data_IF_446262364338
#
_entry.id   IF_446262364338
#
_cell.length_a   1.000
_cell.length_b   1.000
_cell.length_c   1.000
_cell.angle_alpha   90.00
_cell.angle_beta   90.00
_cell.angle_gamma   90.00
#
_symmetry.space_group_name_H-M   'P 1'
#
loop_
_entity.id
_entity.type
_entity.pdbx_description
1 polymer ?
#
# COMPACT_ATOMS: atom_id res chain seq x y z
N UNK A 1 -10.69 -15.58 -29.04
CA UNK A 1 -11.14 -14.58 -30.43
C UNK A 1 -9.51 -14.70 -31.26
N UNK A 2 -9.42 -14.96 -32.50
CA UNK A 2 -8.75 -15.03 -33.36
C UNK A 2 -7.89 -13.83 -33.64
N UNK A 3 -6.25 -14.30 -33.53
CA UNK A 3 -5.55 -13.01 -33.13
C UNK A 3 -5.58 -12.56 -35.12
N UNK A 4 -6.03 -11.27 -35.11
CA UNK A 4 -5.59 -10.66 -36.39
C UNK A 4 -4.48 -10.00 -36.19
N UNK A 5 -3.55 -10.07 -36.79
CA UNK A 5 -2.72 -8.87 -37.70
C UNK A 5 -2.73 -7.69 -37.80
N UNK A 6 -3.24 -6.59 -36.75
CA UNK A 6 -4.08 -5.63 -36.75
C UNK A 6 -3.01 -4.92 -35.92
N UNK A 7 -1.74 -3.60 -36.45
CA UNK A 7 -1.71 -2.67 -36.00
C UNK A 7 -2.42 -2.11 -35.07
N UNK A 8 -1.52 -1.94 -33.48
CA UNK A 8 -2.40 -1.26 -32.31
C UNK A 8 -2.14 0.24 -32.61
N UNK A 9 -2.59 1.10 -32.93
CA UNK A 9 -2.81 2.61 -32.93
C UNK A 9 -2.15 3.34 -31.92
N UNK A 10 -2.44 2.26 -30.51
CA UNK A 10 -1.20 3.13 -29.22
C UNK A 10 -0.03 3.61 -29.22
N UNK A 11 0.46 2.21 -30.27
CA UNK A 11 2.14 2.31 -30.04
C UNK A 11 2.42 3.31 -30.85
N UNK A 12 1.64 4.09 -31.96
CA UNK A 12 1.94 5.43 -32.91
C UNK A 12 2.12 6.19 -31.53
N UNK A 13 0.57 6.21 -30.91
CA UNK A 13 0.37 7.26 -29.83
C UNK A 13 2.10 7.58 -28.81
N UNK A 14 2.40 6.44 -28.22
CA UNK A 14 3.40 6.00 -27.18
C UNK A 14 4.52 6.21 -28.11
N UNK A 15 5.10 6.05 -29.13
CA UNK A 15 6.14 6.44 -29.72
C UNK A 15 6.21 8.14 -29.93
N UNK A 16 5.62 9.08 -30.32
CA UNK A 16 5.51 10.21 -30.84
C UNK A 16 4.98 10.96 -29.40
N UNK A 17 4.76 10.59 -28.24
CA UNK A 17 4.42 11.28 -27.27
C UNK A 17 5.09 10.64 -25.94
N UNK A 18 5.54 9.67 -26.14
CA UNK A 18 6.22 9.14 -24.53
C UNK A 18 5.24 8.74 -23.31
N UNK A 19 4.11 8.45 -23.84
CA UNK A 19 2.92 8.34 -23.25
C UNK A 19 2.30 7.25 -22.98
N UNK A 20 2.09 6.49 -21.72
CA UNK A 20 1.22 5.80 -21.95
C UNK A 20 -0.33 6.13 -21.81
N UNK A 21 -1.33 5.38 -22.21
CA UNK A 21 -2.51 5.35 -22.42
C UNK A 21 -3.37 4.88 -21.36
N UNK A 22 -4.23 5.67 -20.55
CA UNK A 22 -4.97 4.84 -19.89
C UNK A 22 -6.29 4.83 -20.67
N UNK A 23 -7.35 2.96 -20.67
CA UNK A 23 -8.57 3.22 -21.28
C UNK A 23 -9.17 4.33 -20.25
N UNK A 24 -10.07 5.31 -20.63
CA UNK A 24 -11.01 5.85 -20.42
C UNK A 24 -12.63 4.99 -19.90
N UNK A 25 -12.47 5.19 -18.63
CA UNK A 25 -13.77 3.61 -17.91
C UNK A 25 -14.00 4.78 -16.46
N UNK A 26 -15.36 5.58 -16.84
CA UNK A 26 -15.29 6.40 -16.09
C UNK A 26 -16.59 5.41 -14.90
N UNK A 27 -15.74 5.21 -13.47
CA UNK A 27 -16.32 4.09 -12.50
C UNK A 27 -16.44 5.01 -11.49
N UNK A 28 -16.34 6.26 -11.10
CA UNK A 28 -15.71 7.16 -10.21
C UNK A 28 -16.77 8.45 -10.16
N UNK A 29 -17.29 9.23 -9.04
CA UNK A 29 -18.18 10.63 -9.22
C UNK A 29 -17.12 11.20 -7.62
N UNK A 30 -17.28 12.54 -7.96
CA UNK A 30 -16.94 13.47 -6.44
C UNK A 30 -17.21 12.68 -5.38
N UNK A 31 -18.86 12.19 -5.68
CA UNK A 31 -19.32 11.87 -3.94
C UNK A 31 -18.62 10.24 -3.55
N UNK A 32 -18.32 9.79 -4.23
CA UNK A 32 -17.44 8.40 -3.87
C UNK A 32 -16.12 8.39 -2.59
N UNK A 33 -16.28 7.56 -1.32
CA UNK A 33 -16.00 7.86 -0.59
C UNK A 33 -14.48 6.56 -0.73
N UNK A 34 -12.95 6.99 -0.69
CA UNK A 34 -12.32 6.25 -1.38
C UNK A 34 -11.65 5.73 -0.06
N UNK A 35 -11.63 4.20 0.15
CA UNK A 35 -10.72 3.63 0.91
C UNK A 35 -8.90 3.63 0.37
N UNK A 36 -7.86 4.42 0.91
CA UNK A 36 -6.73 4.03 0.42
C UNK A 36 -5.86 3.10 1.24
N UNK A 37 -5.15 1.96 0.64
CA UNK A 37 -3.93 1.27 1.60
C UNK A 37 -3.05 1.13 1.01
N UNK A 38 -1.79 1.26 1.26
CA UNK A 38 -0.63 0.82 0.71
C UNK A 38 0.58 1.49 0.84
N UNK A 39 1.63 1.33 0.04
CA UNK A 39 2.98 1.90 -0.20
C UNK A 39 3.06 3.78 0.00
N UNK A 40 4.04 4.16 -0.35
CA UNK A 40 4.32 5.72 0.08
C UNK A 40 3.55 5.98 -1.28
N UNK A 41 3.42 5.60 -2.38
CA UNK A 41 2.74 6.31 -3.29
C UNK A 41 0.87 6.24 -3.12
N UNK A 42 0.35 4.91 -2.54
CA UNK A 42 -1.12 5.43 -1.79
C UNK A 42 -0.96 6.74 -1.20
N UNK A 43 -0.49 7.48 -0.71
CA UNK A 43 -0.50 9.04 0.41
C UNK A 43 -0.38 9.93 -1.05
N UNK A 44 0.26 9.43 -2.25
CA UNK A 44 0.34 10.63 -3.11
C UNK A 44 -1.32 10.50 -3.77
N UNK A 45 -1.55 9.38 -3.75
CA UNK A 45 -2.82 9.38 -4.03
C UNK A 45 -4.30 10.10 -3.41
N UNK A 46 -3.91 9.72 -1.92
CA UNK A 46 -4.90 10.53 -1.27
C UNK A 46 -4.55 12.01 -1.04
N UNK A 47 -3.48 12.21 -1.16
CA UNK A 47 -3.24 14.03 -1.18
C UNK A 47 -4.16 14.64 -2.33
N UNK A 48 -4.04 13.87 -3.40
CA UNK A 48 -4.81 13.97 -5.05
C UNK A 48 -6.38 13.81 -4.54
N UNK A 49 -6.54 13.29 -3.95
CA UNK A 49 -8.37 13.03 -3.59
C UNK A 49 -8.51 13.96 -2.81
N UNK A 50 -8.35 14.49 -1.85
CA UNK A 50 -8.08 15.31 -0.59
C UNK A 50 -8.44 16.73 -1.08
N UNK A 51 -6.72 17.18 -1.96
CA UNK A 51 -6.92 18.18 -2.71
C UNK A 51 -7.96 18.91 -3.75
N UNK A 52 -8.86 17.42 -3.98
CA UNK A 52 -9.80 17.78 -5.03
C UNK A 52 -10.91 17.57 -4.55
N UNK A 53 -11.54 17.98 -3.11
CA UNK A 53 -12.21 17.80 -2.62
C UNK A 53 -13.15 16.11 -2.35
N UNK A 54 -12.31 15.09 -2.90
CA UNK A 54 -13.36 13.88 -2.86
C UNK A 54 -12.54 13.44 -1.09
N UNK A 55 -13.81 12.53 -1.07
CA UNK A 55 -13.26 11.88 0.19
C UNK A 55 -12.47 10.94 0.50
N UNK A 56 -11.64 10.64 1.63
CA UNK A 56 -10.74 9.50 1.59
C UNK A 56 -10.32 8.98 3.14
N UNK A 57 -10.57 7.62 2.73
CA UNK A 57 -10.70 6.79 4.26
C UNK A 57 -9.29 5.82 4.20
N UNK A 58 -8.88 5.26 5.69
CA UNK A 58 -9.21 5.70 6.83
C UNK A 58 -8.91 7.27 7.49
N UNK A 59 -9.44 7.74 8.19
CA UNK A 59 -8.81 9.08 8.87
C UNK A 59 -7.70 8.90 10.10
N UNK A 60 -6.66 8.68 9.18
CA UNK A 60 -5.63 8.36 10.62
C UNK A 60 -5.94 9.52 11.68
N UNK A 61 -6.45 10.96 11.21
CA UNK A 61 -6.54 11.36 12.66
C UNK A 61 -6.52 11.46 13.59
N UNK A 62 -8.15 10.25 13.68
CA UNK A 62 -8.86 9.71 14.64
C UNK A 62 -8.50 8.82 15.38
N UNK A 63 -7.32 8.26 15.16
CA UNK A 63 -6.12 7.41 15.77
C UNK A 63 -6.27 7.93 17.03
N UNK A 64 -7.00 7.73 18.35
CA UNK A 64 -6.56 8.21 19.59
C UNK A 64 -5.22 7.23 20.66
N UNK A 65 -4.40 8.43 20.78
CA UNK A 65 -3.24 7.66 21.77
C UNK A 65 -2.73 9.30 22.48
N UNK A 66 -1.90 9.18 23.21
CA UNK A 66 -1.28 9.87 24.24
C UNK A 66 0.14 9.79 23.41
N UNK A 67 1.09 10.92 23.26
CA UNK A 67 2.04 11.20 22.31
C UNK A 67 3.41 11.23 23.71
N UNK A 68 2.95 10.86 24.75
CA UNK A 68 3.63 10.97 25.72
C UNK A 68 3.89 9.56 26.30
N UNK A 69 2.97 8.67 25.73
CA UNK A 69 3.09 7.34 26.06
C UNK A 69 3.40 6.44 24.81
N UNK A 70 2.67 7.04 23.39
CA UNK A 70 3.01 5.89 22.59
C UNK A 70 3.46 7.20 21.48
N UNK A 71 3.95 6.25 20.21
CA UNK A 71 4.32 6.63 18.68
C UNK A 71 3.13 5.64 18.26
N UNK A 72 2.79 6.50 16.71
CA UNK A 72 2.17 6.45 15.74
C UNK A 72 2.77 6.35 14.75
N UNK A 73 3.45 5.88 13.73
CA UNK A 73 4.47 5.86 12.64
C UNK A 73 4.39 7.00 12.83
N UNK A 74 3.67 8.56 11.64
CA UNK A 74 4.25 9.56 11.67
C UNK A 74 3.39 10.69 11.79
N UNK A 75 2.00 10.33 12.77
CA UNK A 75 0.88 11.27 13.00
C UNK A 75 1.30 11.95 14.40
N UNK A 76 0.43 12.97 14.65
CA UNK A 76 -0.54 13.35 13.55
C UNK A 76 -0.01 14.26 12.26
N UNK A 77 1.23 14.29 12.01
CA UNK A 77 2.16 15.73 11.36
C UNK A 77 2.25 14.99 9.79
N UNK A 78 2.28 13.42 9.42
CA UNK A 78 1.79 12.90 8.49
C UNK A 78 0.38 11.84 8.26
N UNK A 79 -1.02 12.12 8.10
CA UNK A 79 -1.56 11.52 7.68
C UNK A 79 -2.31 10.32 6.90
N UNK A 80 -0.95 9.47 6.94
CA UNK A 80 -0.92 7.81 6.10
C UNK A 80 0.03 6.91 6.88
N UNK A 81 -0.40 5.64 6.45
CA UNK A 81 0.40 4.40 6.97
C UNK A 81 0.81 3.62 6.09
N UNK A 82 2.21 3.26 5.99
CA UNK A 82 2.37 2.53 5.01
C UNK A 82 2.13 1.16 5.12
N UNK A 83 1.61 0.32 4.29
CA UNK A 83 1.19 -1.09 4.07
C UNK A 83 1.79 -1.29 2.60
N UNK A 84 3.52 -2.09 3.03
CA UNK A 84 4.26 -2.39 1.40
C UNK A 84 3.96 -3.40 0.62
N UNK A 85 3.04 -4.56 1.19
CA UNK A 85 3.51 -5.69 0.47
C UNK A 85 1.81 -6.27 0.61
N UNK A 86 1.67 -7.13 -0.33
CA UNK A 86 0.17 -8.17 -0.31
C UNK A 86 0.04 -9.12 0.75
N UNK A 87 0.86 -9.25 1.28
CA UNK A 87 0.27 -9.88 2.98
C UNK A 87 0.29 -9.15 4.14
N UNK A 88 0.09 -7.83 4.37
CA UNK A 88 0.13 -6.30 5.61
C UNK A 88 -0.90 -6.18 4.93
N UNK A 89 -1.24 -5.83 3.71
CA UNK A 89 -2.80 -5.35 2.79
C UNK A 89 -3.85 -6.09 3.34
N UNK A 90 -3.56 -7.89 2.75
CA UNK A 90 -4.33 -8.91 3.50
C UNK A 90 -4.50 -8.72 4.97
N UNK A 91 -3.64 -9.02 5.72
CA UNK A 91 -3.76 -9.12 7.10
C UNK A 91 -4.39 -8.05 7.80
N UNK A 92 -4.69 -6.36 7.53
CA UNK A 92 -5.61 -5.46 7.69
C UNK A 92 -6.68 -5.85 7.33
N UNK A 93 -7.04 -5.94 6.11
CA UNK A 93 -8.23 -6.37 5.81
C UNK A 93 -9.27 -7.67 6.46
N UNK A 94 -7.91 -8.21 7.37
CA UNK A 94 -8.63 -9.35 8.21
C UNK A 94 -9.21 -9.39 9.30
N UNK A 95 -8.29 -8.16 9.78
CA UNK A 95 -8.41 -7.42 10.89
C UNK A 95 -9.67 -6.47 11.04
N UNK A 96 -10.13 -5.72 10.41
CA UNK A 96 -11.11 -4.95 10.46
C UNK A 96 -12.34 -5.47 9.67
N UNK A 97 -12.52 -7.07 9.19
CA UNK A 97 -13.66 -7.85 8.89
C UNK A 97 -13.52 -8.66 10.28
N UNK A 98 -12.68 -8.96 11.16
CA UNK A 98 -12.87 -9.74 12.44
C UNK A 98 -12.50 -11.21 11.92
N UNK A 99 -11.80 -11.39 11.11
CA UNK A 99 -11.43 -12.72 10.54
C UNK A 99 -9.89 -13.62 10.83
N UNK A 100 -9.40 -12.06 11.84
CA UNK A 100 -8.07 -12.40 13.03
C UNK A 100 -7.90 -11.58 13.76
N UNK A 101 -7.98 -11.62 14.91
CA UNK A 101 -7.60 -11.01 16.29
C UNK A 101 -6.45 -11.49 16.67
N UNK A 102 -5.09 -10.06 16.73
CA UNK A 102 -3.87 -10.46 17.54
C UNK A 102 -4.07 -11.12 18.68
N UNK A 103 -3.34 -11.69 19.53
CA UNK A 103 -3.74 -11.60 21.08
C UNK A 103 -2.43 -10.55 21.43
N UNK A 104 -2.96 -10.82 22.70
CA UNK A 104 -2.95 -9.60 23.72
C UNK A 104 -1.31 -9.41 23.84
N UNK A 105 -0.37 -10.52 24.03
CA UNK A 105 1.20 -10.86 23.87
C UNK A 105 1.72 -10.80 23.04
N UNK A 106 0.98 -10.92 22.03
CA UNK A 106 1.83 -11.17 20.57
C UNK A 106 2.08 -9.35 20.15
N UNK A 107 3.22 -9.19 20.90
CA UNK A 107 4.13 -7.80 20.63
C UNK A 107 5.62 -7.80 20.83
N UNK A 108 6.75 -6.68 20.66
CA UNK A 108 7.68 -7.35 20.53
C UNK A 108 8.28 -6.07 22.02
N UNK A 109 8.89 -6.32 22.72
CA UNK A 109 9.65 -5.40 23.68
C UNK A 109 11.18 -5.54 23.07
N UNK A 110 11.58 -3.84 23.27
CA UNK A 110 12.29 -3.60 22.50
C UNK A 110 12.74 -2.53 23.32
N UNK A 111 14.27 -2.11 23.63
CA UNK A 111 15.18 -1.38 23.61
C UNK A 111 15.38 -0.13 23.54
N UNK A 112 14.92 1.08 22.93
CA UNK A 112 14.91 2.36 22.48
C UNK A 112 15.00 3.34 23.28
N UNK A 113 15.53 4.02 23.36
CA UNK A 113 15.39 5.44 24.15
C UNK A 113 14.21 6.39 23.45
N UNK A 114 13.01 6.48 25.04
CA UNK A 114 11.63 7.42 24.35
C UNK A 114 11.55 8.36 25.35
N UNK A 115 10.79 9.49 25.55
CA UNK A 115 10.27 9.74 26.68
C UNK A 115 9.68 9.63 27.60
N UNK A 116 8.95 7.72 27.75
CA UNK A 116 8.58 7.44 28.82
C UNK A 116 9.87 6.21 29.27
N UNK A 117 10.89 6.40 28.38
CA UNK A 117 11.68 5.44 29.26
C UNK A 117 12.39 4.73 28.09
N UNK A 118 13.72 3.85 28.68
CA UNK A 118 14.33 2.72 28.05
C UNK A 118 13.73 1.93 26.80
N UNK A 119 12.52 1.00 27.65
CA UNK A 119 11.79 -0.29 26.59
C UNK A 119 10.74 0.45 26.44
N UNK A 120 10.63 -0.51 25.19
CA UNK A 120 8.94 0.43 24.71
C UNK A 120 8.41 -1.41 24.03
N UNK A 121 7.04 -1.52 23.81
CA UNK A 121 6.36 -2.66 23.44
C UNK A 121 6.34 -1.97 22.03
N UNK A 122 6.49 -2.81 21.06
CA UNK A 122 6.02 -2.33 19.68
C UNK A 122 5.11 -3.44 18.90
N UNK A 123 3.86 -2.47 18.32
CA UNK A 123 3.22 -3.56 17.50
C UNK A 123 4.25 -4.29 15.93
N UNK A 124 4.04 -5.50 16.14
CA UNK A 124 4.71 -6.21 14.67
C UNK A 124 4.30 -6.24 13.27
N UNK A 125 2.59 -5.83 13.58
CA UNK A 125 1.99 -5.85 12.11
C UNK A 125 1.50 -4.03 12.02
N UNK A 126 1.88 -3.37 12.59
CA UNK A 126 1.60 -2.09 11.95
C UNK A 126 2.56 -0.95 12.25
N UNK A 127 3.18 -0.49 11.05
CA UNK A 127 4.32 0.13 11.26
C UNK A 127 4.69 1.06 12.49
N UNK A 128 5.66 1.20 12.76
CA UNK A 128 6.10 2.30 13.93
C UNK A 128 5.03 3.03 15.00
N UNK A 129 4.38 1.66 15.38
CA UNK A 129 3.76 2.07 16.63
C UNK A 129 4.71 0.84 17.89
N UNK A 130 4.32 2.10 18.66
CA UNK A 130 5.05 1.82 20.16
C UNK A 130 4.65 2.40 21.37
N UNK A 131 4.68 1.80 22.55
CA UNK A 131 3.98 2.24 23.92
C UNK A 131 4.95 1.82 24.49
N UNK A 132 4.79 2.85 25.88
CA UNK A 132 5.47 2.68 27.00
C UNK A 132 4.87 1.32 27.67
N UNK A 133 3.96 0.98 27.46
CA UNK A 133 3.29 -0.96 28.15
C UNK A 133 2.52 -1.11 26.90
N UNK A 134 2.23 -2.29 27.71
CA UNK A 134 1.20 -3.59 26.39
C UNK A 134 0.10 -3.17 26.76
N UNK A 135 -0.77 -2.49 28.04
CA UNK A 135 -1.80 -1.88 27.79
C UNK A 135 -2.11 -0.39 27.37
N UNK A 136 -1.31 0.09 26.94
CA UNK A 136 -1.15 1.48 25.76
C UNK A 136 -0.81 1.02 24.28
N UNK A 137 -0.42 -0.17 24.02
CA UNK A 137 0.03 -0.75 23.03
C UNK A 137 -1.46 -1.05 22.38
N UNK A 138 -2.30 -1.91 23.50
CA UNK A 138 -3.27 -2.77 22.80
C UNK A 138 -4.57 -1.19 22.73
N UNK A 139 -4.36 -0.09 23.45
CA UNK A 139 -5.68 0.75 23.03
C UNK A 139 -4.81 1.80 22.10
N UNK A 140 -4.12 1.59 21.82
CA UNK A 140 -3.50 2.17 20.13
C UNK A 140 -4.43 1.76 18.98
N UNK A 141 -3.94 -0.07 19.41
CA UNK A 141 -4.01 -0.75 18.00
C UNK A 141 -5.46 -1.29 18.27
N UNK A 142 -6.59 -0.88 19.18
CA UNK A 142 -7.61 -1.16 19.47
C UNK A 142 -8.31 0.37 18.62
N UNK A 143 -7.42 1.33 18.76
CA UNK A 143 -8.25 2.59 18.47
C UNK A 143 -8.04 2.08 16.63
N UNK A 144 -6.86 2.15 16.49
CA UNK A 144 -6.58 1.78 15.04
C UNK A 144 -7.59 1.43 14.27
N UNK A 145 -7.91 -0.11 14.81
CA UNK A 145 -8.76 -1.01 14.36
C UNK A 145 -9.89 -0.89 14.22
N UNK A 146 -10.81 0.33 15.04
CA UNK A 146 -12.29 0.50 14.72
C UNK A 146 -11.97 1.80 13.93
N UNK A 147 -11.02 2.60 13.79
CA UNK A 147 -10.31 3.88 12.60
C UNK A 147 -10.37 3.32 11.40
N UNK A 148 -9.85 1.96 11.19
CA UNK A 148 -9.89 1.43 9.85
C UNK A 148 -10.47 0.70 9.52
N UNK A 149 -11.77 0.18 10.52
CA UNK A 149 -13.14 -0.41 10.04
C UNK A 149 -13.81 0.71 9.97
N UNK A 150 -14.31 1.65 10.71
CA UNK A 150 -14.80 2.84 10.25
C UNK A 150 -14.60 3.30 8.93
N UNK A 151 -13.53 3.40 8.48
CA UNK A 151 -13.14 4.16 6.69
C UNK A 151 -13.48 2.82 5.53
N UNK A 152 -13.93 1.23 6.25
CA UNK A 152 -13.95 0.40 5.30
C UNK A 152 -15.60 0.41 5.51
N UNK A 153 -16.25 0.12 6.45
CA UNK A 153 -17.59 0.53 6.27
C UNK A 153 -18.31 1.80 5.51
N UNK A 154 -17.25 2.65 5.58
CA UNK A 154 -18.04 4.37 4.98
C UNK A 154 -17.37 4.35 3.42
N UNK A 155 -16.66 3.98 2.94
CA UNK A 155 -16.26 3.16 1.76
C UNK A 155 -17.32 3.01 0.62
N UNK A 156 -16.72 3.48 -0.59
CA UNK A 156 -17.68 3.17 -1.58
C UNK A 156 -16.69 2.63 -2.84
N UNK A 157 -15.35 3.05 -2.42
CA UNK A 157 -14.55 3.14 -3.55
C UNK A 157 -13.21 2.50 -2.75
N UNK A 158 -12.22 1.42 -3.99
CA UNK A 158 -10.95 1.37 -3.20
C UNK A 158 -9.38 1.33 -3.88
N UNK A 159 -8.61 1.51 -3.03
CA UNK A 159 -7.48 1.79 -3.84
C UNK A 159 -6.22 1.06 -3.11
N UNK A 160 -5.47 0.09 -3.78
CA UNK A 160 -4.50 -0.77 -3.11
C UNK A 160 -3.09 -0.81 -4.04
N UNK A 161 -2.42 -0.12 -2.95
CA UNK A 161 -1.05 -0.32 -3.68
C UNK A 161 -0.28 -1.16 -3.10
N UNK A 162 0.90 -1.79 -3.44
CA UNK A 162 1.49 -2.83 -3.65
C UNK A 162 2.63 -2.51 -3.91
N UNK A 163 4.21 -2.36 -3.23
CA UNK A 163 5.41 -2.02 -3.26
C UNK A 163 6.71 -3.10 -3.23
N UNK A 164 6.39 -4.20 -2.44
CA UNK A 164 7.62 -5.31 -2.26
C UNK A 164 7.07 -6.65 -2.36
N UNK A 165 8.19 -7.53 -2.65
CA UNK A 165 7.98 -8.77 -2.54
C UNK A 165 8.98 -9.52 -1.08
N UNK A 166 9.75 -8.90 -0.86
CA UNK A 166 10.45 -9.36 0.14
C UNK A 166 9.73 -8.84 1.25
N UNK A 167 9.23 -9.99 2.43
CA UNK A 167 8.84 -9.87 3.32
C UNK A 167 9.34 -10.35 4.52
N UNK A 168 9.15 -9.97 5.70
CA UNK A 168 9.61 -10.31 6.85
C UNK A 168 8.73 -11.42 7.76
N UNK A 169 8.51 -12.60 8.10
CA UNK A 169 7.65 -13.35 8.89
C UNK A 169 7.91 -13.47 9.81
N UNK A 170 7.05 -12.94 11.02
CA UNK A 170 7.37 -13.22 12.56
C UNK A 170 7.04 -14.85 12.68
N UNK A 171 7.87 -15.43 13.32
CA UNK A 171 8.42 -16.65 13.49
C UNK A 171 7.12 -17.08 14.55
N UNK A 172 6.72 -16.61 15.32
CA UNK A 172 5.86 -16.87 16.58
C UNK A 172 3.82 -17.56 15.77
N UNK A 173 3.77 -16.10 14.82
CA UNK A 173 2.62 -15.45 14.47
C UNK A 173 2.28 -16.50 12.73
N UNK A 174 3.56 -16.87 12.33
CA UNK A 174 3.77 -17.18 10.82
C UNK A 174 2.89 -15.99 10.13
N UNK A 175 2.61 -14.81 10.45
CA UNK A 175 2.19 -13.84 9.95
C UNK A 175 3.20 -12.26 9.09
N UNK A 176 3.65 -11.83 8.58
CA UNK A 176 4.37 -10.94 7.68
C UNK A 176 4.06 -9.51 9.06
N UNK A 177 5.02 -9.31 9.38
CA UNK A 177 5.16 -7.84 9.87
C UNK A 177 5.34 -7.03 9.20
N UNK A 178 4.90 -5.46 9.56
CA UNK A 178 4.65 -4.45 8.80
C UNK A 178 6.21 -3.77 8.22
N UNK A 179 7.05 -4.49 8.48
CA UNK A 179 8.62 -3.56 8.45
C UNK A 179 9.40 -4.56 8.50
N UNK A 180 10.88 -4.15 7.65
CA UNK A 180 11.93 -4.91 8.41
C UNK A 180 12.18 -4.92 9.55
N UNK A 181 13.37 -5.41 10.16
CA UNK A 181 14.01 -5.78 11.31
C UNK A 181 14.48 -4.52 11.50
N UNK A 182 14.67 -4.02 12.88
CA UNK A 182 15.73 -2.61 13.40
C UNK A 182 15.17 -1.72 12.54
N UNK A 183 13.59 -1.29 11.81
CA UNK A 183 13.49 0.17 11.27
C UNK A 183 13.19 1.02 12.55
N UNK A 184 14.27 2.05 12.21
CA UNK A 184 14.32 3.51 13.33
C UNK A 184 14.45 2.47 14.52
N UNK A 185 15.38 1.30 14.51
CA UNK A 185 15.50 1.27 16.09
C UNK A 185 14.64 0.36 16.46
N UNK A 186 13.28 -0.06 16.11
CA UNK A 186 12.32 -1.12 16.50
C UNK A 186 12.89 -2.67 16.35
N UNK A 187 12.31 -3.61 16.70
CA UNK A 187 12.28 -4.87 16.99
C UNK A 187 12.63 -5.77 15.46
N UNK A 188 12.06 -7.31 15.51
CA UNK A 188 12.30 -8.17 14.35
C UNK A 188 13.16 -9.02 13.98
N UNK A 189 14.58 -8.33 14.91
CA UNK A 189 15.57 -9.07 14.39
C UNK A 189 15.58 -10.67 14.82
N UNK A 190 15.44 -11.37 15.99
CA UNK A 190 15.37 -12.44 16.23
C UNK A 190 14.18 -12.78 16.34
N UNK A 191 13.09 -12.06 15.76
CA UNK A 191 11.58 -12.61 15.95
C UNK A 191 11.24 -12.80 14.18
N UNK A 192 11.69 -12.15 13.13
CA UNK A 192 11.43 -12.32 11.82
C UNK A 192 12.45 -13.23 10.83
N UNK A 193 11.71 -13.90 10.24
CA UNK A 193 13.00 -14.46 9.14
C UNK A 193 12.38 -13.56 7.58
N UNK A 194 13.52 -13.55 6.69
CA UNK A 194 13.47 -12.66 5.80
C UNK A 194 12.57 -14.06 4.89
N UNK A 195 11.59 -13.24 3.72
CA UNK A 195 11.53 -14.26 2.67
C UNK A 195 11.07 -13.46 1.99
N UNK A 196 11.25 -14.38 0.29
CA UNK A 196 10.94 -13.41 -1.23
C UNK A 196 9.76 -14.35 -1.48
N UNK A 197 8.56 -13.54 -1.71
CA UNK A 197 7.32 -13.68 -1.79
C UNK A 197 7.29 -14.37 -3.35
N UNK A 198 6.65 -15.64 -3.65
CA UNK A 198 5.93 -15.74 -4.68
C UNK A 198 5.45 -15.21 -5.83
N UNK A 199 5.26 -15.28 -7.01
CA UNK A 199 3.70 -14.79 -7.64
C UNK A 199 2.58 -15.21 -6.83
N UNK A 200 2.38 -16.82 -6.80
CA UNK A 200 1.46 -17.53 -6.08
C UNK A 200 0.61 -16.82 -5.00
N UNK A 201 1.68 -16.71 -4.15
CA UNK A 201 1.40 -16.39 -2.78
C UNK A 201 0.84 -14.72 -2.38
N UNK A 202 1.41 -13.86 -3.63
CA UNK A 202 1.33 -12.29 -3.98
C UNK A 202 -0.42 -12.43 -4.62
N UNK A 203 -0.60 -13.08 -5.68
CA UNK A 203 -1.60 -13.41 -6.30
C UNK A 203 -3.06 -14.02 -5.13
N UNK A 204 -2.58 -15.24 -4.56
CA UNK A 204 -3.24 -15.63 -3.19
C UNK A 204 -3.98 -14.32 -2.58
N UNK A 205 -2.89 -13.53 -2.04
CA UNK A 205 -3.31 -12.51 -0.80
C UNK A 205 -3.93 -11.45 -1.38
N UNK A 206 -3.45 -11.06 -2.78
CA UNK A 206 -4.56 -9.87 -3.44
C UNK A 206 -6.03 -10.52 -3.90
N UNK A 207 -5.75 -11.77 -4.69
CA UNK A 207 -7.08 -12.29 -4.68
C UNK A 207 -8.20 -12.26 -3.45
N UNK A 208 -7.77 -12.79 -2.32
CA UNK A 208 -8.04 -12.84 -1.07
C UNK A 208 -8.38 -11.18 -0.28
N UNK A 209 -7.68 -10.38 -0.69
CA UNK A 209 -7.81 -8.79 -0.75
C UNK A 209 -9.23 -8.72 -1.27
N UNK A 210 -9.32 -8.56 -2.48
CA UNK A 210 -10.76 -8.31 -3.31
C UNK A 210 -11.73 -9.14 -3.23
N UNK A 211 -11.88 -10.53 -2.85
CA UNK A 211 -13.02 -11.08 -2.46
C UNK A 211 -13.49 -10.38 -1.45
N UNK A 212 -12.59 -10.31 0.03
CA UNK A 212 -13.39 -9.89 0.96
C UNK A 212 -13.97 -8.19 0.72
N UNK A 213 -13.02 -7.85 0.08
CA UNK A 213 -14.20 -5.98 -0.34
C UNK A 213 -15.13 -6.79 -1.44
N UNK A 214 -15.46 -7.16 -1.69
CA UNK A 214 -16.24 -7.93 -2.95
C UNK A 214 -17.70 -8.16 -2.35
N UNK A 215 -17.55 -9.29 -0.74
CA UNK A 215 -18.05 -9.91 0.06
C UNK A 215 -19.09 -8.70 0.70
N UNK A 216 -18.85 -7.66 1.07
CA UNK A 216 -19.21 -6.43 2.08
C UNK A 216 -19.44 -5.36 0.97
N UNK A 217 -19.04 -5.27 -0.12
CA UNK A 217 -18.84 -3.87 -0.50
C UNK A 217 -19.18 -4.36 -2.79
N UNK A 218 -20.07 -5.08 -3.11
CA UNK A 218 -20.30 -6.01 -4.08
C UNK A 218 -19.81 -5.06 -5.07
N UNK A 219 -20.61 -3.92 -5.62
CA UNK A 219 -20.15 -3.02 -7.07
C UNK A 219 -19.18 -2.22 -7.00
N UNK A 220 -18.53 -1.99 -5.70
CA UNK A 220 -17.64 -0.86 -5.38
C UNK A 220 -16.10 -0.72 -6.17
N UNK A 221 -15.93 0.08 -7.00
CA UNK A 221 -14.79 -0.20 -7.77
C UNK A 221 -13.62 -0.49 -7.18
N UNK A 222 -12.41 -1.28 -7.60
CA UNK A 222 -11.22 -1.26 -6.48
C UNK A 222 -10.21 -0.87 -8.20
N UNK A 223 -9.28 0.16 -7.73
CA UNK A 223 -7.92 0.34 -8.51
C UNK A 223 -6.73 -0.21 -7.58
N UNK A 224 -5.99 -1.59 -8.24
CA UNK A 224 -4.74 -1.82 -7.94
C UNK A 224 -3.96 -1.48 -9.03
N UNK A 225 -2.63 -0.63 -8.24
CA UNK A 225 -1.49 -0.48 -8.70
C UNK A 225 0.06 -0.90 -7.87
N UNK A 226 0.81 -1.05 -8.46
CA UNK A 226 2.18 -1.19 -8.48
C UNK A 226 2.90 0.34 -7.99
N UNK A 227 3.56 0.23 -6.67
CA UNK A 227 4.14 1.32 -6.40
C UNK A 227 5.66 1.95 -7.62
N UNK A 228 5.44 3.44 -7.83
CA UNK A 228 6.77 3.79 -8.54
C UNK A 228 7.73 3.67 -7.96
N UNK A 229 7.47 3.81 -6.61
CA UNK A 229 9.12 4.67 -5.85
C UNK A 229 9.87 3.03 -5.73
N UNK A 230 11.37 3.20 -5.56
CA UNK A 230 11.89 2.27 -5.62
C UNK A 230 12.69 2.02 -4.35
N UNK A 231 12.94 0.76 -4.34
CA UNK A 231 13.26 0.56 -3.19
C UNK A 231 14.70 1.22 -2.65
N UNK A 232 15.00 0.96 -1.59
CA UNK A 232 15.49 1.68 -0.69
C UNK A 232 17.14 0.45 -0.63
N UNK A 233 16.84 -0.46 -0.58
CA UNK A 233 17.60 -1.88 0.24
C UNK A 233 16.58 -2.66 -0.43
N UNK A 234 17.65 -3.99 -0.74
CA UNK A 234 17.46 -5.42 -0.99
C UNK A 234 17.88 -6.32 0.47
N UNK A 235 17.16 -7.25 0.70
CA UNK A 235 17.66 -7.98 1.75
C UNK A 235 18.46 -9.47 1.17
N UNK A 236 18.01 -9.63 0.17
CA UNK A 236 18.81 -10.41 -1.19
C UNK A 236 20.26 -10.23 -1.48
N UNK A 237 20.65 -11.69 -1.67
CA UNK A 237 22.53 -11.48 -2.19
C UNK A 237 21.91 -11.10 -3.57
N UNK A 238 21.55 -9.35 -3.77
CA UNK A 238 21.22 -9.22 -5.64
C UNK A 238 21.72 -7.39 -5.48
N UNK A 239 21.67 -6.91 -6.75
CA UNK A 239 21.82 -5.68 -6.78
C UNK A 239 20.08 -4.87 -6.10
N UNK A 240 20.05 -4.44 -6.03
CA UNK A 240 19.02 -3.38 -5.47
C UNK A 240 17.90 -3.20 -6.65
N UNK A 241 18.24 -2.17 -7.50
CA UNK A 241 17.85 -2.35 -8.80
C UNK A 241 17.41 -3.55 -9.57
N UNK A 242 18.11 -4.86 -9.79
CA UNK A 242 17.63 -5.96 -9.83
C UNK A 242 16.68 -6.75 -8.89
N UNK A 243 16.73 -6.38 -7.91
CA UNK A 243 15.62 -6.92 -6.87
C UNK A 243 14.34 -6.21 -6.93
N UNK A 244 14.70 -5.03 -6.75
CA UNK A 244 13.35 -4.08 -7.22
C UNK A 244 12.91 -4.29 -8.37
N UNK A 245 13.28 -4.48 -9.69
CA UNK A 245 13.09 -4.94 -10.95
C UNK A 245 11.96 -6.52 -10.82
N UNK A 246 12.53 -7.65 -10.34
CA UNK A 246 12.12 -8.57 -10.25
C UNK A 246 10.73 -8.27 -9.20
N UNK A 247 10.62 -7.79 -7.87
CA UNK A 247 9.67 -7.84 -7.32
C UNK A 247 8.62 -6.77 -7.80
N UNK A 248 9.07 -5.82 -8.33
CA UNK A 248 7.63 -4.86 -8.94
C UNK A 248 7.03 -5.81 -10.61
N UNK A 249 7.99 -6.39 -11.30
CA UNK A 249 7.37 -7.19 -12.33
C UNK A 249 6.68 -8.31 -11.67
N UNK A 250 7.06 -9.42 -10.72
CA UNK A 250 6.13 -10.16 -9.77
C UNK A 250 4.76 -9.53 -9.91
N UNK A 251 4.73 -8.23 -8.68
CA UNK A 251 3.47 -7.35 -8.00
C UNK A 251 2.86 -7.37 -9.63
N UNK A 252 3.44 -6.66 -10.75
CA UNK A 252 2.36 -6.31 -11.54
C UNK A 252 2.12 -7.72 -12.60
N UNK A 253 2.65 -8.63 -12.94
CA UNK A 253 1.82 -9.58 -13.31
C UNK A 253 0.93 -10.27 -12.41
N UNK A 254 0.84 -10.06 -11.26
CA UNK A 254 -0.62 -10.22 -10.04
C UNK A 254 -1.86 -9.73 -10.41
N UNK A 255 -1.19 -8.53 -10.54
CA UNK A 255 -2.42 -6.92 -10.09
C UNK A 255 -2.89 -7.42 -12.08
N UNK A 256 -2.21 -7.52 -13.23
CA UNK A 256 -2.56 -7.38 -14.07
C UNK A 256 -3.91 -9.42 -14.10
N UNK A 257 -3.66 -9.97 -13.73
CA UNK A 257 -4.11 -11.75 -13.62
C UNK A 257 -5.37 -11.05 -12.70
N UNK A 258 -5.19 -10.43 -11.67
CA UNK A 258 -6.36 -10.35 -10.94
C UNK A 258 -7.39 -9.02 -11.49
N UNK A 259 -6.88 -8.15 -12.11
CA UNK A 259 -7.89 -7.31 -12.72
C UNK A 259 -8.78 -8.53 -13.99
N UNK A 260 -8.00 -9.54 -14.77
CA UNK A 260 -8.52 -9.87 -15.82
C UNK A 260 -9.61 -11.51 -15.07
N UNK A 261 -9.34 -11.22 -14.02
CA UNK A 261 -10.34 -12.70 -13.11
C UNK A 261 -11.63 -11.80 -12.23
N UNK A 262 -11.47 -10.59 -12.01
CA UNK A 262 -12.18 -9.99 -11.27
C UNK A 262 -13.11 -8.79 -11.87
N UNK A 263 -14.16 -8.63 -11.93
CA UNK A 263 -15.28 -7.55 -12.37
C UNK A 263 -14.88 -6.20 -11.33
N UNK A 264 -14.89 -5.39 -12.03
CA UNK A 264 -14.69 -4.03 -11.75
C UNK A 264 -13.91 -3.48 -11.18
N UNK A 265 -12.62 -4.28 -11.67
CA UNK A 265 -11.38 -4.17 -10.80
C UNK A 265 -10.32 -3.56 -12.21
N UNK A 266 -9.86 -2.41 -11.44
CA UNK A 266 -8.81 -2.03 -12.49
C UNK A 266 -7.46 -1.57 -11.92
N UNK A 267 -6.99 -1.57 -13.33
CA UNK A 267 -4.94 -1.37 -13.08
C UNK A 267 -4.66 0.13 -13.34
N UNK A 268 -3.97 0.88 -12.53
CA UNK A 268 -3.27 1.95 -12.77
C UNK A 268 -1.77 1.93 -13.08
N UNK A 269 -1.86 2.10 -14.01
CA UNK A 269 -0.23 2.25 -14.42
C UNK A 269 1.06 2.37 -13.93
N UNK A 270 1.03 3.35 -12.85
CA UNK A 270 1.79 4.33 -11.69
C UNK A 270 3.47 3.75 -12.18
N UNK A 271 3.64 2.50 -11.66
CA UNK A 271 4.46 2.24 -12.26
C UNK A 271 5.64 2.30 -13.34
N UNK A 272 4.17 1.59 -14.32
CA UNK A 272 5.39 2.09 -15.49
C UNK A 272 5.11 3.34 -16.49
N UNK A 273 4.39 4.17 -15.96
CA UNK A 273 4.72 5.92 -16.35
C UNK A 273 5.40 6.70 -15.76
N UNK A 274 6.38 6.12 -14.27
CA UNK A 274 7.60 6.48 -14.06
C UNK A 274 8.77 5.41 -14.76
N UNK A 275 8.75 3.72 -14.75
CA UNK A 275 9.75 3.37 -15.54
C UNK A 275 10.38 3.99 -16.92
N UNK A 276 9.24 3.97 -17.67
CA UNK A 276 9.27 4.13 -18.82
C UNK A 276 9.65 5.76 -19.14
N UNK A 277 9.23 6.44 -18.24
CA UNK A 277 9.92 7.79 -18.22
C UNK A 277 11.08 8.15 -18.35
N UNK A 278 12.13 6.73 -17.73
CA UNK A 278 13.50 6.92 -17.93
C UNK A 278 14.18 7.70 -16.30
N UNK A 279 15.29 6.83 -15.64
CA UNK A 279 15.96 7.99 -14.66
C UNK A 279 15.57 9.09 -14.58
N UNK A 280 16.13 9.99 -15.30
CA UNK A 280 16.62 11.16 -15.49
C UNK A 280 14.61 12.34 -15.19
N UNK A 281 14.69 11.53 -16.09
CA UNK A 281 12.64 12.47 -16.34
C UNK A 281 11.76 12.06 -14.66
N UNK A 282 12.21 10.82 -14.33
CA UNK A 282 10.74 10.27 -13.61
C UNK A 282 11.24 10.09 -11.91
N UNK A 283 12.91 10.66 -11.62
CA UNK A 283 13.14 10.37 -10.01
C UNK A 283 14.05 11.47 -10.12
N UNK A 284 13.99 11.96 -8.61
CA UNK A 284 14.93 12.87 -8.35
C UNK A 284 16.37 12.37 -7.91
N UNK A 285 16.91 13.36 -7.32
CA UNK A 285 18.66 13.09 -7.62
C UNK A 285 19.16 11.84 -6.94
N UNK A 286 18.68 11.68 -6.12
CA UNK A 286 18.30 9.95 -5.42
C UNK A 286 18.35 8.79 -6.01
N UNK A 287 17.41 9.53 -7.62
CA UNK A 287 17.38 7.74 -8.24
C UNK A 287 16.23 6.82 -7.45
N UNK A 288 15.13 7.41 -6.55
CA UNK A 288 14.25 6.83 -5.52
C UNK A 288 13.15 7.52 -5.56
N UNK A 289 13.16 8.73 -5.05
CA UNK A 289 12.04 9.14 -4.84
C UNK A 289 11.43 9.63 -6.51
N UNK A 290 10.25 9.44 -6.69
CA UNK A 290 9.21 9.98 -8.09
C UNK A 290 9.38 11.70 -7.90
N UNK A 291 9.46 12.25 -8.68
CA UNK A 291 9.02 13.79 -8.86
C UNK A 291 8.02 14.25 -8.94
N UNK A 292 7.43 15.08 -8.10
CA UNK A 292 6.53 15.84 -8.14
C UNK A 292 5.62 16.23 -9.21
N UNK A 293 5.95 16.66 -10.40
CA UNK A 293 5.46 16.59 -11.63
C UNK A 293 5.05 15.36 -12.09
N UNK A 294 5.88 14.86 -12.05
CA UNK A 294 5.41 12.84 -12.17
C UNK A 294 4.58 12.78 -12.00
N UNK A 295 4.67 12.79 -10.33
CA UNK A 295 3.56 12.38 -9.34
C UNK A 295 1.91 12.92 -9.75
N UNK A 296 1.93 14.12 -10.29
CA UNK A 296 0.98 14.98 -10.60
C UNK A 296 0.61 14.30 -11.71
N UNK A 297 1.07 13.76 -12.73
CA UNK A 297 0.88 13.71 -14.27
C UNK A 297 -0.02 12.08 -14.25
N UNK A 298 0.91 11.71 -13.10
CA UNK A 298 -0.17 10.29 -12.44
C UNK A 298 -1.69 10.43 -12.40
N UNK A 299 -1.30 11.33 -11.11
CA UNK A 299 -2.76 11.33 -10.95
C UNK A 299 -3.77 12.28 -11.47
N UNK A 300 -3.37 13.02 -12.40
CA UNK A 300 -4.35 13.94 -13.35
C UNK A 300 -4.71 12.65 -14.35
N UNK A 301 -3.80 11.87 -14.71
CA UNK A 301 -4.30 10.62 -15.81
C UNK A 301 -5.31 9.70 -14.90
N UNK A 302 -5.30 9.11 -13.51
CA UNK A 302 -6.00 8.85 -12.71
C UNK A 302 -7.28 9.61 -12.88
N UNK A 303 -7.61 10.99 -12.79
CA UNK A 303 -8.90 11.45 -12.67
C UNK A 303 -9.79 11.70 -13.86
N UNK A 304 -8.54 11.59 -15.04
CA UNK A 304 -8.87 11.51 -16.26
C UNK A 304 -9.69 10.24 -17.08
N UNK A 305 -9.25 9.27 -16.35
CA UNK A 305 -9.52 7.92 -16.76
C UNK A 305 -10.50 7.41 -16.17
N UNK A 306 -10.89 7.77 -14.95
CA UNK A 306 -11.45 7.22 -14.15
C UNK A 306 -13.04 7.97 -13.50
N UNK A 307 -12.80 9.06 -13.68
CA UNK A 307 -13.78 9.97 -13.25
C UNK A 307 -14.37 10.45 -14.24
N UNK A 308 -15.95 10.78 -14.26
CA UNK A 308 -16.89 10.91 -15.50
C UNK A 308 -16.12 12.48 -15.60
N UNK A 309 -16.16 12.60 -16.89
CA UNK A 309 -16.76 14.31 -16.96
C UNK A 309 -17.74 15.16 -16.27
N UNK A 310 -16.64 15.99 -15.66
CA UNK A 310 -17.70 17.46 -15.23
C UNK A 310 -18.77 18.16 -15.65
#
# INVERSE_FOLDING_TARGET
MAAADKLNNKYGDFSSSGVITIRKNAVFTRNDIFFTMGSCFAEEIRLALTSKQVACVPSYRNISFDPAEAIVDELPGREHMNFYNTFTVRLQIEQMLGLWDQANDDWWQIKKPAPWGPICFQDPYRRLILAKSPEVLKEVIESMNREMRVGFDAATAFIFTFGMTEVFINRASGKVAAQKPLYRGGGGMQETTLHVSSFQENYANVMATVDMVRQHKPDAPIILTVSPVALARTFQDADVVTANTEGKSVLRAVLGQVCRERDNVHYLPSFELVTYGGLTRSYEEDLRHVKRSVVDDIVEQFFNAYFAPS
#
